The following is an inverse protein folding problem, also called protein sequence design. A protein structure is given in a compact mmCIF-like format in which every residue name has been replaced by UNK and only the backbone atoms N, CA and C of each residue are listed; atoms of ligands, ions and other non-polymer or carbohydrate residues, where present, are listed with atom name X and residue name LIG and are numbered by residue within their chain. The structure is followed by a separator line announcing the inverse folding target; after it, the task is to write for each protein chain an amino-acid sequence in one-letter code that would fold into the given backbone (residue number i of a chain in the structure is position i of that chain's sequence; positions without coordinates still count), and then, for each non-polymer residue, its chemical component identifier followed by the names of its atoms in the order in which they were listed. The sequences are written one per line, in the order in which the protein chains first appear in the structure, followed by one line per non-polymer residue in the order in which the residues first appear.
data_IF_982802863049
#
_entry.id   IF_982802863049
#
_cell.length_a   1.000
_cell.length_b   1.000
_cell.length_c   1.000
_cell.angle_alpha   90.00
_cell.angle_beta   90.00
_cell.angle_gamma   90.00
#
_symmetry.space_group_name_H-M   'P 1'
#
loop_
_entity.id
_entity.type
_entity.pdbx_description
1 polymer ?
#
# COMPACT_ATOMS: atom_id res chain seq x y z
N UNK A 1 -25.13 35.17 -0.67
CA UNK A 1 -24.81 34.17 0.82
C UNK A 1 -24.37 32.81 0.26
N UNK A 2 -23.22 32.05 0.24
CA UNK A 2 -22.94 30.76 -0.44
C UNK A 2 -23.17 29.98 0.79
N UNK A 3 -23.68 29.07 0.87
CA UNK A 3 -24.11 28.00 1.65
C UNK A 3 -22.73 27.21 1.88
N UNK A 4 -22.11 27.89 3.13
CA UNK A 4 -21.27 27.06 3.78
C UNK A 4 -21.23 25.63 3.82
N UNK A 5 -20.43 24.54 3.29
CA UNK A 5 -20.41 23.37 3.23
C UNK A 5 -20.31 23.25 5.06
N UNK A 6 -21.32 22.20 6.01
CA UNK A 6 -20.62 22.31 6.97
C UNK A 6 -19.92 21.24 6.78
N UNK A 7 -18.36 21.02 7.55
CA UNK A 7 -17.49 19.97 7.11
C UNK A 7 -18.04 19.11 7.83
N UNK A 8 -17.90 17.69 7.19
CA UNK A 8 -18.44 16.29 8.20
C UNK A 8 -17.50 15.93 9.32
N UNK A 9 -18.56 15.87 10.77
CA UNK A 9 -17.95 15.95 11.71
C UNK A 9 -17.44 14.49 11.65
N UNK A 10 -16.69 14.51 12.65
CA UNK A 10 -15.40 13.41 12.73
C UNK A 10 -15.69 12.26 12.59
N UNK A 11 -17.14 11.60 12.98
CA UNK A 11 -17.91 10.57 12.82
C UNK A 11 -18.27 9.93 11.83
N UNK A 12 -18.93 11.25 11.10
CA UNK A 12 -19.45 10.99 9.61
C UNK A 12 -18.30 10.77 8.69
N UNK A 13 -17.04 11.13 8.63
CA UNK A 13 -16.25 11.11 7.77
C UNK A 13 -15.93 9.94 7.76
N UNK A 14 -15.67 9.14 9.41
CA UNK A 14 -15.09 7.93 9.49
C UNK A 14 -16.30 6.57 9.00
N UNK A 15 -17.64 7.18 9.22
CA UNK A 15 -19.06 6.57 8.58
C UNK A 15 -18.43 5.87 7.11
N UNK A 16 -18.32 7.64 6.75
CA UNK A 16 -18.26 7.34 5.36
C UNK A 16 -17.34 6.70 4.13
N UNK A 17 -16.21 6.98 5.19
CA UNK A 17 -15.16 6.11 5.07
C UNK A 17 -14.81 4.43 4.73
N UNK A 18 -15.49 3.99 6.36
CA UNK A 18 -16.02 2.90 5.99
C UNK A 18 -16.65 2.09 5.43
N UNK A 19 -18.33 3.07 5.03
CA UNK A 19 -18.68 2.60 3.49
C UNK A 19 -18.23 2.53 2.67
N UNK A 20 -17.44 3.54 2.27
CA UNK A 20 -16.29 3.05 0.68
C UNK A 20 -15.65 2.10 0.64
N UNK A 21 -14.98 1.79 1.83
CA UNK A 21 -13.88 0.60 2.23
C UNK A 21 -15.25 -0.48 1.86
N UNK A 22 -15.82 -0.51 2.48
CA UNK A 22 -16.98 -2.01 2.40
C UNK A 22 -17.54 -1.97 1.07
N UNK A 23 -17.90 -1.02 0.07
CA UNK A 23 -18.05 -0.93 -1.44
C UNK A 23 -16.82 -1.41 -2.16
N UNK A 24 -15.97 -0.82 -1.84
CA UNK A 24 -14.76 -1.70 -2.26
C UNK A 24 -14.56 -2.96 -2.40
N UNK A 25 -14.21 -3.61 -1.06
CA UNK A 25 -14.51 -5.16 -0.73
C UNK A 25 -15.28 -6.34 -1.49
N UNK A 26 -16.78 -5.12 -1.74
CA UNK A 26 -17.71 -6.33 -2.11
C UNK A 26 -17.35 -6.26 -3.60
N UNK A 27 -16.86 -5.32 -4.35
CA UNK A 27 -16.65 -5.57 -5.66
C UNK A 27 -15.40 -6.15 -5.76
N UNK A 28 -14.47 -6.39 -5.08
CA UNK A 28 -13.13 -7.25 -5.16
C UNK A 28 -13.82 -8.95 -4.56
N UNK A 29 -15.03 -8.73 -3.90
CA UNK A 29 -15.37 -10.26 -3.67
C UNK A 29 -16.36 -10.78 -4.81
N UNK A 30 -16.77 -9.78 -5.67
CA UNK A 30 -17.79 -10.28 -6.67
C UNK A 30 -16.78 -10.22 -8.34
N UNK A 31 -15.88 -9.51 -8.42
CA UNK A 31 -14.44 -9.84 -9.37
C UNK A 31 -13.65 -10.66 -9.34
N UNK A 32 -13.04 -11.09 -7.92
CA UNK A 32 -11.93 -12.01 -7.63
C UNK A 32 -12.75 -13.76 -7.07
N UNK A 33 -12.05 -14.70 -7.67
CA UNK A 33 -12.05 -16.00 -6.98
C UNK A 33 -11.50 -15.94 -5.53
N UNK A 34 -12.56 -16.56 -4.71
CA UNK A 34 -12.93 -16.84 -3.28
C UNK A 34 -11.42 -16.95 -2.87
N UNK A 35 -10.41 -17.92 -3.00
CA UNK A 35 -9.11 -18.08 -3.26
C UNK A 35 -8.33 -17.34 -3.99
N UNK A 36 -8.67 -16.55 -4.48
CA UNK A 36 -7.86 -15.38 -5.26
C UNK A 36 -5.89 -15.41 -4.91
N UNK A 37 -5.26 -14.98 -4.96
CA UNK A 37 -3.75 -14.56 -4.43
C UNK A 37 -3.02 -13.88 -4.95
N UNK A 38 -1.99 -12.79 -3.95
CA UNK A 38 -0.86 -12.29 -4.45
C UNK A 38 -0.11 -12.12 -3.16
N UNK A 39 0.91 -12.64 -4.14
CA UNK A 39 2.20 -13.23 -2.77
C UNK A 39 1.95 -14.29 -2.42
N UNK A 40 1.76 -14.26 -0.98
CA UNK A 40 1.63 -14.71 0.08
C UNK A 40 -0.11 -14.19 0.82
N UNK A 41 -0.86 -13.59 0.37
CA UNK A 41 -1.92 -13.10 0.68
C UNK A 41 -2.94 -14.30 -0.34
N UNK A 42 -3.64 -14.43 0.21
CA UNK A 42 -4.69 -15.20 0.02
C UNK A 42 -6.84 -14.57 0.37
N UNK A 43 -7.02 -14.35 -0.91
CA UNK A 43 -9.15 -14.02 -0.45
C UNK A 43 -8.34 -12.26 -0.56
N UNK A 44 -9.70 -12.10 -1.19
CA UNK A 44 -9.81 -10.55 -1.73
C UNK A 44 -9.68 -9.57 -0.80
N UNK A 45 -9.86 -9.81 0.70
CA UNK A 45 -9.82 -9.03 2.28
C UNK A 45 -8.05 -8.86 2.90
N UNK A 46 -7.58 -9.88 2.15
CA UNK A 46 -5.75 -9.99 2.62
C UNK A 46 -5.27 -9.14 1.07
N UNK A 47 -5.91 -9.44 -0.03
CA UNK A 47 -5.37 -8.16 -1.21
C UNK A 47 -5.57 -6.96 -0.57
N UNK A 48 -6.94 -6.49 -0.47
CA UNK A 48 -7.17 -5.18 -0.16
C UNK A 48 -6.45 -4.26 1.04
N UNK A 49 -6.09 -5.51 2.31
CA UNK A 49 -4.99 -5.23 3.44
C UNK A 49 -3.50 -4.74 2.92
N UNK A 50 -3.55 -5.70 1.80
CA UNK A 50 -2.14 -5.64 1.12
C UNK A 50 -1.40 -4.22 0.77
N UNK A 51 -2.86 -3.95 -0.45
CA UNK A 51 -2.98 -2.51 -1.08
C UNK A 51 -2.71 -1.57 -0.14
N UNK A 52 -3.95 -1.51 0.85
CA UNK A 52 -3.62 -0.62 1.93
C UNK A 52 -2.52 -0.13 2.18
N UNK A 53 -1.22 -1.41 2.53
CA UNK A 53 -0.17 -1.73 3.42
C UNK A 53 1.03 -0.43 2.15
N UNK A 54 0.77 -0.96 0.88
CA UNK A 54 1.62 -0.48 -0.13
C UNK A 54 1.18 1.34 -0.11
N UNK A 55 -0.07 1.72 -0.42
CA UNK A 55 -0.63 3.26 -0.27
C UNK A 55 -0.07 3.62 1.03
N UNK A 56 0.19 3.09 2.07
CA UNK A 56 0.65 3.72 3.74
C UNK A 56 1.92 3.89 3.04
N UNK A 57 2.27 3.26 2.65
CA UNK A 57 4.33 3.73 2.21
C UNK A 57 4.36 5.21 2.01
N UNK A 58 3.54 6.23 2.16
CA UNK A 58 3.63 7.60 2.25
C UNK A 58 4.12 7.78 4.06
N UNK A 59 4.67 7.93 4.42
CA UNK A 59 5.30 8.83 5.29
C UNK A 59 6.02 7.85 6.64
N UNK A 60 5.66 6.43 6.90
CA UNK A 60 6.18 6.72 8.36
C UNK A 60 6.47 4.44 8.34
N UNK A 61 6.97 4.37 7.12
CA UNK A 61 8.23 3.02 7.64
C UNK A 61 8.81 3.23 8.71
N UNK A 62 8.14 2.35 9.75
CA UNK A 62 8.71 2.37 10.70
C UNK A 62 9.84 1.44 10.67
N UNK A 63 11.52 1.91 10.79
CA UNK A 63 12.39 1.09 10.56
C UNK A 63 12.74 0.69 12.00
N UNK A 64 12.58 -0.25 12.71
CA UNK A 64 12.85 -0.54 14.13
C UNK A 64 14.31 -0.71 14.58
N UNK A 65 15.07 -0.99 13.58
CA UNK A 65 16.68 -0.92 13.22
C UNK A 65 17.35 -0.53 13.34
N UNK A 66 17.06 1.08 13.41
CA UNK A 66 17.70 2.47 13.68
C UNK A 66 18.65 2.64 14.73
N UNK A 67 18.88 1.54 15.77
CA UNK A 67 19.77 1.78 16.58
C UNK A 67 21.10 1.96 16.36
N UNK A 68 21.99 2.93 16.02
CA UNK A 68 22.90 3.70 15.99
C UNK A 68 23.12 4.78 14.82
N UNK A 69 23.95 5.51 15.06
CA UNK A 69 23.90 7.06 14.73
C UNK A 69 24.10 6.88 13.14
N UNK A 70 24.52 5.69 12.77
CA UNK A 70 24.14 6.09 11.10
C UNK A 70 23.11 5.72 10.21
N UNK A 71 22.05 4.61 11.08
CA UNK A 71 20.55 4.45 10.95
C UNK A 71 20.31 5.72 11.33
N UNK A 72 20.23 6.95 12.17
CA UNK A 72 19.57 8.09 12.10
C UNK A 72 19.50 8.93 11.09
N UNK A 73 20.89 8.82 10.08
CA UNK A 73 21.33 9.85 9.26
C UNK A 73 20.73 9.38 8.26
N UNK A 74 20.67 7.86 8.01
CA UNK A 74 19.66 7.45 7.21
C UNK A 74 18.21 7.34 6.86
N UNK A 75 17.49 7.65 9.02
CA UNK A 75 16.15 8.13 8.72
C UNK A 75 15.57 9.17 8.54
N UNK A 76 16.52 10.63 8.22
CA UNK A 76 17.02 11.67 8.16
C UNK A 76 16.48 11.95 6.83
N UNK A 77 17.20 11.12 6.02
CA UNK A 77 17.35 11.72 4.46
C UNK A 77 15.53 11.00 4.18
N UNK A 78 15.22 10.22 5.05
CA UNK A 78 13.72 10.08 4.25
C UNK A 78 12.08 10.58 5.34
N UNK A 79 13.01 11.08 6.35
CA UNK A 79 11.36 12.12 6.83
C UNK A 79 11.38 12.83 5.89
N UNK A 80 9.52 13.12 5.54
CA UNK A 80 8.90 13.83 4.70
C UNK A 80 9.39 13.78 3.11
N UNK A 81 10.01 12.58 2.94
CA UNK A 81 10.30 11.99 1.68
C UNK A 81 9.13 11.28 1.41
N UNK A 82 8.56 12.25 -0.40
CA UNK A 82 7.26 11.41 -0.93
C UNK A 82 8.58 10.26 -1.69
N UNK A 83 8.09 8.91 -1.82
CA UNK A 83 8.97 7.66 -3.03
C UNK A 83 7.58 7.89 -4.07
N UNK A 84 8.57 8.01 -5.50
CA UNK A 84 7.43 7.60 -6.24
C UNK A 84 8.16 6.38 -6.60
N UNK A 85 6.88 5.00 -6.75
CA UNK A 85 7.58 4.26 -7.01
C UNK A 85 6.69 3.21 -7.90
N UNK A 86 7.89 2.78 -9.31
CA UNK A 86 7.21 2.16 -10.09
C UNK A 86 7.01 0.64 -9.80
N UNK A 87 4.81 0.58 -10.43
CA UNK A 87 4.97 -0.79 -10.16
C UNK A 87 3.75 -1.11 -11.34
N UNK A 88 3.61 -2.81 -11.57
CA UNK A 88 3.06 -3.52 -12.42
C UNK A 88 2.25 -4.37 -11.23
N UNK A 89 1.03 -4.95 -12.47
CA UNK A 89 0.03 -5.55 -11.81
C UNK A 89 0.07 -6.59 -12.93
N UNK A 90 -0.05 -7.62 -12.72
CA UNK A 90 -0.76 -8.82 -13.81
C UNK A 90 -1.38 -9.27 -13.51
N UNK A 91 -3.11 -9.81 -14.19
CA UNK A 91 -4.13 -10.76 -13.62
C UNK A 91 -4.44 -12.24 -14.52
N UNK A 92 -4.10 -12.90 -13.68
CA UNK A 92 -4.55 -14.07 -13.94
C UNK A 92 -6.31 -14.55 -14.33
N UNK A 93 -6.52 -14.60 -14.86
CA UNK A 93 -8.46 -15.46 -14.68
C UNK A 93 -8.73 -16.61 -15.22
N UNK A 94 -9.81 -17.26 -14.37
CA UNK A 94 -10.55 -18.08 -14.94
C UNK A 94 -11.61 -17.91 -15.95
N UNK A 95 -10.95 -18.61 -17.05
CA UNK A 95 -12.55 -18.37 -18.28
C UNK A 95 -13.52 -18.94 -18.11
N UNK A 96 -14.25 -20.01 -17.08
CA UNK A 96 -14.94 -20.62 -16.88
C UNK A 96 -15.72 -19.53 -15.78
N UNK A 97 -15.11 -18.92 -14.64
CA UNK A 97 -15.95 -17.61 -14.19
C UNK A 97 -16.07 -16.40 -14.35
N UNK A 98 -14.85 -16.33 -15.42
CA UNK A 98 -14.51 -14.71 -15.91
C UNK A 98 -14.24 -14.28 -14.24
N UNK A 99 -13.71 -15.03 -13.45
CA UNK A 99 -12.73 -13.81 -12.03
C UNK A 99 -11.79 -13.86 -12.55
N UNK A 100 -10.53 -13.10 -11.73
CA UNK A 100 -9.28 -12.73 -11.55
C UNK A 100 -8.75 -14.18 -10.09
N UNK A 101 -8.04 -14.98 -10.73
CA UNK A 101 -7.64 -16.45 -9.70
C UNK A 101 -6.78 -16.25 -9.08
N UNK A 102 -5.84 -14.95 -9.54
CA UNK A 102 -4.29 -15.07 -9.52
C UNK A 102 -3.93 -13.37 -9.59
N UNK A 103 -3.20 -12.56 -9.00
CA UNK A 103 -2.56 -11.31 -8.69
C UNK A 103 -1.36 -11.49 -8.86
N UNK A 104 -0.24 -10.54 -9.78
CA UNK A 104 0.86 -10.45 -9.10
C UNK A 104 1.45 -9.35 -9.84
N UNK A 105 1.37 -9.07 -8.42
CA UNK A 105 2.20 -7.12 -7.91
C UNK A 105 3.38 -7.14 -7.98
N UNK A 106 4.03 -6.34 -8.44
CA UNK A 106 5.87 -6.09 -8.57
C UNK A 106 5.83 -4.55 -8.50
N UNK A 107 6.74 -4.02 -7.65
CA UNK A 107 7.11 -2.38 -7.32
C UNK A 107 8.70 -2.31 -6.93
N UNK A 108 9.04 -1.57 -7.35
CA UNK A 108 10.58 -0.90 -7.68
C UNK A 108 10.76 -0.40 -6.62
N UNK A 109 10.90 -0.96 -5.33
CA UNK A 109 11.25 -0.04 -4.21
C UNK A 109 12.57 -0.14 -3.91
N UNK A 110 13.43 -0.73 -4.55
CA UNK A 110 15.28 -0.47 -4.62
C UNK A 110 15.37 0.85 -5.36
N UNK A 111 15.46 0.97 -6.64
CA UNK A 111 15.58 2.21 -7.42
C UNK A 111 15.22 3.99 -6.86
N UNK A 112 13.94 4.18 -5.96
CA UNK A 112 13.98 5.41 -5.23
C UNK A 112 14.45 5.24 -4.07
N UNK A 113 14.94 4.18 -3.31
CA UNK A 113 15.30 3.90 -2.26
C UNK A 113 17.45 4.44 -2.19
N UNK A 114 17.89 3.16 -3.64
CA UNK A 114 19.07 3.93 -3.96
C UNK A 114 19.30 5.38 -4.48
N UNK A 115 18.36 5.79 -4.94
CA UNK A 115 18.48 7.31 -5.35
C UNK A 115 18.81 7.92 -4.04
N UNK A 116 18.03 8.09 -2.77
CA UNK A 116 17.85 8.39 -1.74
C UNK A 116 19.01 8.54 -0.82
N UNK A 117 19.15 7.50 -0.38
CA UNK A 117 20.56 6.48 0.64
C UNK A 117 21.52 6.72 -0.06
N UNK A 118 21.92 6.36 -1.58
CA UNK A 118 23.33 6.46 -2.28
C UNK A 118 24.29 5.13 -2.13
N UNK A 119 23.87 4.60 -1.33
CA UNK A 119 24.12 2.67 -1.44
C UNK A 119 22.97 1.94 -1.04
N UNK A 120 23.19 0.32 -1.56
CA UNK A 120 22.69 -0.72 -1.23
C UNK A 120 22.64 -1.40 0.40
N UNK A 121 24.03 -1.09 1.11
CA UNK A 121 24.30 -1.24 2.36
C UNK A 121 23.62 -0.75 3.28
N UNK A 122 23.28 0.94 3.19
CA UNK A 122 22.26 1.47 4.00
C UNK A 122 21.31 1.26 4.10
N UNK A 123 20.87 0.62 3.04
CA UNK A 123 18.79 0.09 2.30
C UNK A 123 19.44 -1.17 3.68
N UNK A 124 19.96 -1.99 3.04
CA UNK A 124 19.69 -3.08 3.79
C UNK A 124 20.31 -3.38 5.65
N UNK A 125 20.45 -2.21 6.03
CA UNK A 125 20.75 -1.47 7.59
C UNK A 125 19.07 -1.38 7.97
N UNK A 126 18.40 -0.90 6.92
CA UNK A 126 16.99 -0.55 7.53
C UNK A 126 15.98 -1.70 7.36
N UNK A 127 15.83 -2.77 6.41
CA UNK A 127 15.26 -4.08 6.63
C UNK A 127 15.38 -4.50 8.03
#
# INVERSE_FOLDING_TARGET
MPLLALDPSPSEAEVRRASDAHAHLDFLKQAMALDVTDGDARGAEAILEQWRLFSLCHGDVLYPHLTGTDGFAAAGKLLNKRLEVEGSVHFDWDETSGRVVRLESKMDLMTPMLKLLGSLEAYFRML
#
